data_IF_751545632246
#
_entry.id   IF_751545632246
#
_cell.length_a   1.000
_cell.length_b   1.000
_cell.length_c   1.000
_cell.angle_alpha   90.00
_cell.angle_beta   90.00
_cell.angle_gamma   90.00
#
_symmetry.space_group_name_H-M   'P 1'
#
loop_
_entity.id
_entity.type
_entity.pdbx_description
1 polymer ?
#
# COMPACT_ATOMS: atom_id res chain seq x y z
N UNK A 1 -28.06 40.83 -34.84
CA UNK A 1 -26.32 40.78 -34.28
C UNK A 1 -25.91 40.22 -35.83
N UNK A 2 -24.43 40.68 -35.96
CA UNK A 2 -23.89 40.37 -37.37
C UNK A 2 -23.40 39.08 -37.30
N UNK A 3 -24.37 38.03 -38.01
CA UNK A 3 -23.64 36.24 -37.95
C UNK A 3 -22.34 36.40 -37.77
N UNK A 4 -21.12 36.75 -38.87
CA UNK A 4 -20.24 36.75 -39.69
C UNK A 4 -19.16 37.28 -38.41
N UNK A 5 -19.54 37.99 -37.59
CA UNK A 5 -19.02 38.53 -36.65
C UNK A 5 -19.03 38.12 -35.65
N UNK A 6 -20.26 37.33 -35.22
CA UNK A 6 -20.25 36.38 -33.89
C UNK A 6 -19.43 35.16 -33.99
N UNK A 7 -19.46 34.52 -35.32
CA UNK A 7 -18.89 33.13 -35.47
C UNK A 7 -17.35 33.53 -35.16
N UNK A 8 -16.52 34.88 -35.53
CA UNK A 8 -15.52 34.70 -35.68
C UNK A 8 -15.04 35.21 -34.38
N UNK A 9 -15.85 35.82 -33.28
CA UNK A 9 -16.00 35.64 -31.79
C UNK A 9 -15.65 34.23 -31.19
N UNK A 10 -16.20 33.64 -31.72
CA UNK A 10 -16.76 32.46 -30.93
C UNK A 10 -15.59 31.20 -31.30
N UNK A 11 -15.38 31.19 -32.71
CA UNK A 11 -14.16 30.27 -33.15
C UNK A 11 -12.88 30.95 -32.39
N UNK A 12 -12.39 32.35 -32.24
CA UNK A 12 -11.33 32.51 -31.66
C UNK A 12 -11.36 32.34 -29.93
N UNK A 13 -12.86 32.99 -29.37
CA UNK A 13 -12.60 32.25 -28.24
C UNK A 13 -11.98 30.98 -27.47
N UNK A 14 -12.56 30.32 -28.64
CA UNK A 14 -12.13 28.58 -28.66
C UNK A 14 -10.27 28.68 -28.76
N UNK A 15 -9.57 29.22 -29.26
CA UNK A 15 -8.04 29.35 -29.45
C UNK A 15 -7.42 29.10 -28.19
N UNK A 16 -7.66 29.84 -26.82
CA UNK A 16 -6.65 29.33 -25.48
C UNK A 16 -6.55 28.04 -24.77
N UNK A 17 -7.85 27.35 -24.96
CA UNK A 17 -7.89 25.75 -25.03
C UNK A 17 -7.08 25.07 -25.39
N UNK A 18 -6.13 25.57 -26.69
CA UNK A 18 -5.19 24.44 -27.11
C UNK A 18 -3.86 25.17 -26.47
N UNK A 19 -3.54 25.93 -25.40
CA UNK A 19 -2.32 25.92 -24.97
C UNK A 19 -2.11 24.76 -24.09
N UNK A 20 -2.87 24.31 -23.22
CA UNK A 20 -2.71 23.29 -22.75
C UNK A 20 -1.90 21.87 -22.82
N UNK A 21 -2.61 21.92 -24.60
CA UNK A 21 -2.05 20.87 -25.06
C UNK A 21 -0.35 20.86 -25.94
N UNK A 22 -0.03 22.05 -26.12
CA UNK A 22 0.99 22.29 -27.28
C UNK A 22 2.20 22.63 -25.47
N UNK A 23 1.67 23.13 -24.23
CA UNK A 23 2.64 22.91 -23.01
C UNK A 23 2.49 21.68 -21.80
N UNK A 24 1.33 20.81 -23.06
CA UNK A 24 1.82 19.61 -21.72
C UNK A 24 3.02 18.45 -21.64
N UNK A 25 3.87 18.35 -22.54
CA UNK A 25 4.98 18.00 -22.49
C UNK A 25 6.01 18.83 -21.59
N UNK A 26 6.07 20.10 -21.34
CA UNK A 26 7.06 20.77 -20.80
C UNK A 26 6.19 20.68 -18.97
N UNK A 27 4.89 20.76 -19.13
CA UNK A 27 4.41 20.87 -17.75
C UNK A 27 4.55 19.61 -16.86
N UNK A 28 4.96 18.43 -17.57
CA UNK A 28 4.14 17.06 -17.12
C UNK A 28 5.86 16.64 -16.77
N UNK A 29 7.02 17.05 -17.67
CA UNK A 29 8.32 16.69 -17.09
C UNK A 29 8.68 17.42 -15.58
N UNK A 30 8.18 18.57 -15.70
CA UNK A 30 8.72 19.53 -14.42
C UNK A 30 7.50 19.10 -13.08
N UNK A 31 6.43 18.75 -13.69
CA UNK A 31 5.73 17.57 -12.81
C UNK A 31 6.31 16.46 -12.07
N UNK A 32 7.03 15.91 -12.78
CA UNK A 32 7.25 14.33 -12.53
C UNK A 32 8.55 14.53 -11.90
N UNK A 33 9.46 15.65 -12.12
CA UNK A 33 10.73 15.91 -11.78
C UNK A 33 10.89 16.81 -10.17
N UNK A 34 9.24 17.43 -10.20
CA UNK A 34 9.08 17.75 -8.68
C UNK A 34 8.62 16.22 -8.05
N UNK A 35 8.04 15.67 -8.41
CA UNK A 35 6.99 14.51 -7.64
C UNK A 35 8.40 13.69 -7.41
N UNK A 36 9.56 13.61 -7.82
CA UNK A 36 10.40 12.44 -7.39
C UNK A 36 11.53 13.43 -6.90
N UNK A 37 12.05 14.14 -6.77
CA UNK A 37 11.95 15.38 -6.17
C UNK A 37 12.05 15.19 -4.52
N UNK A 38 10.43 15.37 -4.17
CA UNK A 38 9.59 15.37 -3.29
C UNK A 38 9.67 14.35 -2.73
N UNK A 39 9.62 12.74 -3.12
CA UNK A 39 9.48 11.62 -2.75
C UNK A 39 11.10 11.05 -2.28
N UNK A 40 11.77 12.00 -2.73
CA UNK A 40 13.53 11.96 -2.50
C UNK A 40 13.96 12.30 -1.16
N UNK A 41 13.76 13.54 -1.09
CA UNK A 41 13.58 14.81 0.11
C UNK A 41 12.35 14.19 1.55
N UNK A 42 11.29 13.37 1.33
CA UNK A 42 10.61 12.80 1.96
C UNK A 42 11.01 11.32 2.61
N UNK A 43 11.73 10.85 1.82
CA UNK A 43 12.46 9.73 2.40
C UNK A 43 13.99 10.08 3.34
N UNK A 44 14.62 10.99 3.09
CA UNK A 44 15.62 11.25 3.61
C UNK A 44 15.15 11.87 5.02
N UNK A 45 14.12 12.98 5.16
CA UNK A 45 13.72 13.26 6.94
C UNK A 45 13.02 11.70 7.23
N UNK A 46 12.49 10.73 6.49
CA UNK A 46 11.77 9.49 7.46
C UNK A 46 13.02 8.90 8.05
N UNK A 47 13.96 8.73 7.34
CA UNK A 47 15.20 8.06 7.55
C UNK A 47 15.93 8.66 8.95
N UNK A 48 15.98 9.92 8.74
CA UNK A 48 16.76 11.05 10.22
C UNK A 48 15.85 10.86 11.31
N UNK A 49 14.24 11.19 10.77
CA UNK A 49 13.63 10.48 12.20
C UNK A 49 13.64 8.91 12.69
N UNK A 50 13.60 7.83 11.86
CA UNK A 50 13.48 7.16 12.38
C UNK A 50 15.39 6.41 12.73
N UNK A 51 15.91 6.95 12.38
CA UNK A 51 17.86 6.75 12.49
C UNK A 51 18.13 8.35 13.80
N UNK A 52 17.26 8.89 14.05
CA UNK A 52 17.44 9.81 15.30
C UNK A 52 18.01 9.77 16.87
N UNK A 53 17.78 8.43 17.16
CA UNK A 53 18.93 8.04 18.55
C UNK A 53 19.94 7.61 18.09
N UNK A 54 20.10 6.98 17.08
CA UNK A 54 21.91 6.16 16.59
C UNK A 54 22.12 7.34 16.09
N UNK A 55 22.12 8.81 14.90
CA UNK A 55 22.70 9.94 14.55
C UNK A 55 23.20 10.32 16.06
N UNK A 56 22.00 10.59 16.81
CA UNK A 56 22.79 11.34 18.73
C UNK A 56 23.57 10.48 18.87
N UNK A 57 24.06 9.31 19.26
CA UNK A 57 24.65 8.29 19.82
C UNK A 57 26.08 8.40 19.18
N UNK A 58 26.02 8.68 18.06
CA UNK A 58 27.20 9.10 17.38
C UNK A 58 27.50 10.17 16.71
N UNK A 59 26.94 11.07 17.13
CA UNK A 59 27.16 12.81 17.22
C UNK A 59 27.38 12.97 15.69
N UNK A 60 26.85 12.36 14.84
CA UNK A 60 26.90 12.68 13.41
C UNK A 60 25.39 13.35 12.83
N UNK A 61 24.99 14.27 13.26
CA UNK A 61 23.96 15.21 13.22
C UNK A 61 24.04 15.97 12.20
N UNK A 62 25.48 16.63 12.26
CA UNK A 62 26.07 17.71 10.97
C UNK A 62 25.81 17.55 9.66
N UNK A 63 26.51 16.00 9.55
CA UNK A 63 26.67 15.14 8.10
C UNK A 63 25.21 14.74 7.61
N UNK A 64 24.11 14.77 8.20
CA UNK A 64 23.23 14.20 7.70
C UNK A 64 22.43 15.70 7.32
N UNK A 65 22.27 16.28 8.83
CA UNK A 65 21.85 18.27 8.02
C UNK A 65 22.28 18.32 6.50
N UNK A 66 23.33 18.59 5.93
CA UNK A 66 24.06 18.56 5.13
C UNK A 66 23.25 17.70 4.13
N UNK A 67 23.66 16.45 4.40
CA UNK A 67 22.69 15.18 3.20
C UNK A 67 20.97 15.81 3.00
N UNK A 68 20.41 16.49 4.12
CA UNK A 68 18.99 16.71 4.00
C UNK A 68 19.03 18.03 3.47
N UNK A 69 19.57 19.15 3.13
CA UNK A 69 20.02 20.24 2.72
C UNK A 69 20.04 20.14 1.30
N UNK A 70 20.97 19.52 0.85
CA UNK A 70 21.19 19.22 -0.33
C UNK A 70 20.11 18.72 -1.63
N UNK A 71 19.29 18.00 -0.74
CA UNK A 71 17.81 17.22 -1.49
C UNK A 71 16.88 18.34 -1.41
N UNK A 72 16.93 19.46 0.32
CA UNK A 72 15.51 20.76 0.22
C UNK A 72 16.24 21.45 -0.98
N UNK A 73 17.39 22.09 -1.40
CA UNK A 73 17.83 22.85 -2.45
C UNK A 73 17.31 21.68 -3.78
N UNK A 74 17.34 21.11 -3.80
CA UNK A 74 16.79 19.92 -5.39
C UNK A 74 15.50 20.21 -5.32
N UNK A 75 14.90 19.89 -4.34
CA UNK A 75 12.93 20.38 -3.92
C UNK A 75 12.68 21.44 -4.22
N UNK A 76 13.50 22.54 -4.17
CA UNK A 76 12.79 23.90 -4.49
C UNK A 76 13.15 24.39 -5.94
N UNK A 77 14.28 23.92 -6.18
CA UNK A 77 14.41 23.84 -7.66
C UNK A 77 14.06 23.50 -8.69
N UNK A 78 13.24 22.31 -8.23
CA UNK A 78 12.32 21.76 -8.76
C UNK A 78 10.70 22.22 -9.05
N UNK A 79 10.70 23.02 -7.73
CA UNK A 79 9.49 23.43 -7.43
C UNK A 79 9.41 25.11 -8.01
N UNK A 80 10.51 25.59 -7.83
CA UNK A 80 10.84 26.85 -8.96
C UNK A 80 10.24 26.40 -10.58
N UNK A 81 10.70 25.11 -10.62
CA UNK A 81 10.79 24.91 -12.44
C UNK A 81 9.04 24.90 -12.37
N UNK A 82 8.83 23.90 -11.75
CA UNK A 82 7.25 23.56 -12.01
C UNK A 82 6.31 24.52 -12.09
N UNK A 83 6.68 25.84 -10.98
CA UNK A 83 5.94 27.18 -11.04
C UNK A 83 6.24 27.89 -11.98
N UNK A 84 7.48 28.23 -12.64
CA UNK A 84 7.80 28.90 -13.64
C UNK A 84 7.07 27.98 -14.97
N UNK A 85 6.68 26.94 -14.77
CA UNK A 85 6.23 26.22 -16.26
C UNK A 85 4.60 26.63 -16.34
N UNK A 86 3.98 26.90 -14.83
CA UNK A 86 2.58 26.77 -14.78
C UNK A 86 2.21 28.62 -14.98
N UNK A 87 3.33 29.31 -14.44
CA UNK A 87 3.02 30.89 -14.69
C UNK A 87 3.35 30.76 -16.35
N UNK A 88 4.14 30.35 -17.27
CA UNK A 88 4.54 30.58 -18.57
C UNK A 88 3.42 30.09 -18.91
N UNK A 89 3.06 29.03 -19.24
CA UNK A 89 1.40 28.33 -19.16
C UNK A 89 0.55 29.23 -19.44
N UNK A 90 0.25 29.85 -18.02
CA UNK A 90 -0.97 31.21 -18.11
C UNK A 90 -0.60 31.98 -18.75
N UNK A 91 0.90 32.93 -18.69
CA UNK A 91 0.73 34.17 -19.47
C UNK A 91 0.64 33.47 -20.86
N UNK A 92 1.25 32.63 -21.67
CA UNK A 92 0.81 32.63 -23.18
C UNK A 92 -0.67 32.45 -23.50
N UNK A 93 -1.58 31.56 -22.44
CA UNK A 93 -3.22 31.78 -22.26
C UNK A 93 -3.35 33.21 -22.39
N UNK A 94 -3.18 34.02 -21.42
CA UNK A 94 -3.62 35.60 -21.29
C UNK A 94 -3.20 36.70 -22.69
N UNK A 95 -2.01 35.89 -23.54
CA UNK A 95 -2.05 36.61 -24.46
C UNK A 95 -2.87 36.36 -25.85
N UNK A 96 -2.82 35.15 -25.80
CA UNK A 96 -3.89 34.28 -26.86
C UNK A 96 -5.02 35.16 -26.33
N UNK A 97 -5.35 34.55 -25.72
CA UNK A 97 -6.50 35.41 -24.72
C UNK A 97 -7.08 36.97 -25.17
N UNK A 98 -6.05 38.05 -25.03
CA UNK A 98 -5.70 39.14 -25.52
C UNK A 98 -5.79 39.40 -26.79
N UNK A 99 -5.62 38.33 -27.84
CA UNK A 99 -5.41 38.77 -29.53
C UNK A 99 -6.43 37.99 -29.80
N UNK A 100 -7.83 37.42 -29.06
CA UNK A 100 -8.73 36.48 -29.16
C UNK A 100 -9.77 37.76 -29.03
N UNK A 101 -10.11 38.54 -27.71
CA UNK A 101 -10.85 39.67 -27.60
C UNK A 101 -10.43 41.25 -28.67
N UNK A 102 -9.22 41.40 -29.20
CA UNK A 102 -8.55 42.84 -29.75
C UNK A 102 -9.08 42.42 -31.35
N UNK A 103 -8.76 41.11 -31.91
CA UNK A 103 -8.99 41.32 -33.13
C UNK A 103 -10.78 41.39 -33.33
N UNK A 104 -11.37 40.57 -33.00
CA UNK A 104 -12.82 40.76 -33.39
C UNK A 104 -13.13 42.15 -32.96
N UNK A 105 -12.87 42.83 -32.13
CA UNK A 105 -13.06 43.75 -31.73
C UNK A 105 -12.81 45.39 -33.23
N UNK A 106 -11.61 44.98 -33.43
CA UNK A 106 -10.97 45.70 -34.75
C UNK A 106 -11.93 45.44 -36.15
N UNK A 107 -12.34 44.02 -36.27
CA UNK A 107 -13.10 43.61 -37.43
C UNK A 107 -14.65 44.11 -36.93
N UNK A 108 -15.16 43.86 -35.82
CA UNK A 108 -16.70 44.66 -35.82
C UNK A 108 -15.95 46.32 -36.10
N UNK A 109 -15.28 46.85 -35.60
CA UNK A 109 -15.73 48.56 -36.04
C UNK A 109 -15.16 48.75 -37.48
N UNK A 110 -14.39 48.07 -37.81
CA UNK A 110 -14.84 48.30 -39.37
C UNK A 110 -15.96 47.72 -40.03
N UNK A 111 -16.34 46.81 -39.72
CA UNK A 111 -18.13 46.25 -40.13
C UNK A 111 -18.73 47.63 -39.76
N UNK A 112 -18.86 48.02 -38.58
CA UNK A 112 -19.63 49.46 -38.36
C UNK A 112 -19.43 50.29 -39.54
N UNK A 113 -17.99 51.41 -39.70
CA UNK A 113 -17.32 52.46 -39.90
C UNK A 113 -17.62 52.21 -41.42
N UNK A 114 -17.20 51.50 -42.31
CA UNK A 114 -17.43 50.84 -44.03
C UNK A 114 -18.35 50.36 -44.20
N UNK A 115 -18.67 49.28 -43.43
CA UNK A 115 -20.11 48.59 -44.45
C UNK A 115 -20.96 49.05 -43.74
N UNK A 116 -21.36 50.04 -42.61
CA UNK A 116 -22.78 49.49 -42.09
C UNK A 116 -24.01 48.95 -41.69
N UNK A 117 -23.34 47.82 -41.87
CA UNK A 117 -24.16 46.12 -41.08
C UNK A 117 -23.96 46.05 -40.42
N UNK A 118 -23.71 46.86 -39.15
CA UNK A 118 -23.41 46.06 -37.82
C UNK A 118 -23.68 47.79 -36.92
N UNK A 119 -24.70 47.84 -36.03
CA UNK A 119 -24.76 49.08 -35.36
C UNK A 119 -23.31 48.98 -33.83
N UNK A 120 -23.36 50.69 -33.64
CA UNK A 120 -21.62 50.47 -32.47
C UNK A 120 -22.94 49.84 -31.24
N UNK A 121 -23.86 49.58 -31.04
CA UNK A 121 -25.06 48.66 -29.71
C UNK A 121 -24.60 47.76 -29.78
N UNK A 122 -24.92 47.09 -30.52
CA UNK A 122 -24.89 45.60 -31.27
C UNK A 122 -23.37 44.94 -31.18
N UNK A 123 -22.19 46.00 -31.51
CA UNK A 123 -20.94 45.93 -31.49
C UNK A 123 -20.81 45.63 -29.69
N UNK A 124 -21.05 46.73 -29.15
CA UNK A 124 -20.70 46.71 -27.97
C UNK A 124 -21.57 45.18 -27.13
N UNK A 125 -22.86 45.09 -27.17
CA UNK A 125 -23.54 43.73 -26.70
C UNK A 125 -22.70 42.66 -27.35
N UNK A 126 -22.05 42.23 -28.59
CA UNK A 126 -21.26 41.08 -28.78
C UNK A 126 -20.19 41.42 -27.90
N UNK A 127 -19.17 42.32 -27.51
CA UNK A 127 -18.44 42.46 -26.94
C UNK A 127 -19.00 42.00 -25.24
N UNK A 128 -19.48 42.99 -24.91
CA UNK A 128 -19.62 42.40 -23.46
C UNK A 128 -20.25 40.89 -23.36
N UNK A 129 -21.16 39.78 -24.38
CA UNK A 129 -21.46 38.35 -24.51
C UNK A 129 -19.95 37.66 -24.61
N UNK A 130 -19.03 38.28 -24.99
CA UNK A 130 -17.60 37.64 -25.35
C UNK A 130 -16.88 37.13 -23.96
N UNK A 131 -17.24 38.41 -22.68
CA UNK A 131 -16.60 38.04 -21.49
C UNK A 131 -17.06 36.88 -20.72
N UNK A 132 -18.55 36.72 -20.58
CA UNK A 132 -19.23 36.04 -20.44
C UNK A 132 -19.13 34.71 -21.11
N UNK A 133 -18.51 34.16 -22.10
CA UNK A 133 -17.78 33.09 -23.10
C UNK A 133 -16.31 32.48 -22.22
N UNK A 134 -15.69 33.83 -22.60
CA UNK A 134 -13.86 33.53 -22.22
C UNK A 134 -13.48 33.01 -20.85
N UNK A 135 -14.14 33.63 -19.65
CA UNK A 135 -14.13 33.34 -18.70
C UNK A 135 -14.42 32.03 -18.60
N UNK A 136 -15.45 31.17 -18.38
CA UNK A 136 -15.63 29.83 -17.84
C UNK A 136 -14.49 28.69 -19.16
N UNK A 137 -14.36 29.24 -20.67
CA UNK A 137 -13.25 28.70 -21.29
C UNK A 137 -11.92 28.63 -20.88
N UNK A 138 -11.37 29.56 -20.43
CA UNK A 138 -9.91 29.90 -19.83
C UNK A 138 -10.22 28.78 -18.47
N UNK A 139 -11.02 28.44 -17.34
CA UNK A 139 -11.38 27.45 -16.91
C UNK A 139 -11.10 26.39 -16.60
N UNK A 140 -12.08 26.00 -18.20
CA UNK A 140 -11.63 24.36 -18.58
C UNK A 140 -10.27 24.49 -18.91
N UNK A 141 -9.53 25.51 -20.15
CA UNK A 141 -8.51 25.20 -19.86
C UNK A 141 -7.62 25.29 -18.94
N UNK A 142 -8.06 25.62 -17.29
CA UNK A 142 -7.29 25.62 -16.43
C UNK A 142 -7.27 24.33 -15.56
N UNK A 143 -8.67 23.74 -15.91
CA UNK A 143 -8.43 22.34 -15.39
C UNK A 143 -8.14 21.28 -15.92
N UNK A 144 -8.39 21.24 -17.02
CA UNK A 144 -7.37 20.36 -18.07
C UNK A 144 -6.25 20.15 -17.94
N UNK A 145 -5.59 21.48 -17.56
CA UNK A 145 -4.00 21.55 -17.09
C UNK A 145 -3.85 20.93 -16.04
N UNK A 146 -4.68 20.86 -15.08
CA UNK A 146 -4.76 20.62 -13.91
C UNK A 146 -4.72 18.92 -13.82
N UNK A 147 -5.78 18.17 -14.70
CA UNK A 147 -5.92 16.99 -14.82
C UNK A 147 -4.55 16.78 -15.34
N UNK A 148 -4.11 16.65 -16.50
CA UNK A 148 -3.03 16.69 -17.57
C UNK A 148 -1.69 16.71 -16.67
N UNK A 149 -1.73 17.47 -15.96
CA UNK A 149 -0.34 17.41 -14.66
C UNK A 149 -0.36 16.48 -13.81
N UNK A 150 -1.61 15.72 -13.38
CA UNK A 150 -1.74 15.23 -12.29
C UNK A 150 -2.01 13.86 -12.97
N UNK A 151 -1.93 13.40 -14.26
CA UNK A 151 -2.33 12.13 -14.88
C UNK A 151 -0.80 10.87 -14.93
N UNK A 152 0.26 11.62 -15.25
CA UNK A 152 1.22 10.56 -15.08
C UNK A 152 1.66 10.05 -13.64
N UNK A 153 0.92 11.00 -12.58
CA UNK A 153 1.34 10.86 -11.05
C UNK A 153 0.57 9.73 -10.40
N UNK A 154 -0.80 9.59 -11.17
CA UNK A 154 -1.95 8.37 -11.25
C UNK A 154 -1.38 7.30 -11.53
N UNK A 155 -1.01 7.34 -12.76
CA UNK A 155 -0.74 5.68 -13.68
C UNK A 155 0.11 5.07 -13.06
N UNK A 156 1.07 4.78 -12.27
CA UNK A 156 1.30 4.03 -11.13
C UNK A 156 0.50 3.37 -10.97
N UNK A 157 -0.28 3.90 -9.80
CA UNK A 157 -1.45 3.87 -8.43
C UNK A 157 -2.47 2.74 -9.52
N UNK A 158 -3.05 3.74 -10.36
CA UNK A 158 -4.17 2.96 -10.99
C UNK A 158 -3.64 1.46 -12.17
N UNK A 159 -2.27 0.91 -12.18
CA UNK A 159 -1.72 0.06 -12.67
C UNK A 159 -1.29 -1.00 -11.81
N UNK A 160 -1.04 -0.81 -10.05
CA UNK A 160 -1.01 -1.29 -9.44
C UNK A 160 -2.66 -1.82 -8.89
N UNK A 161 -3.69 -0.69 -8.88
CA UNK A 161 -4.76 -1.12 -8.30
C UNK A 161 -5.52 -2.37 -9.36
N UNK A 162 -5.11 -1.39 -10.92
CA UNK A 162 -5.47 -2.71 -12.17
C UNK A 162 -4.53 -4.25 -12.22
N UNK A 163 -3.57 -4.31 -11.85
CA UNK A 163 -3.11 -5.45 -11.49
C UNK A 163 -3.24 -6.27 -10.33
N UNK A 164 -3.75 -5.55 -9.66
CA UNK A 164 -4.54 -6.52 -8.17
C UNK A 164 -5.94 -6.84 -8.78
N UNK A 165 -6.52 -6.88 -9.41
CA UNK A 165 -7.46 -7.51 -10.07
C UNK A 165 -7.83 -8.77 -9.91
N UNK A 166 -6.27 -9.74 -9.95
CA UNK A 166 -6.25 -10.84 -9.80
C UNK A 166 -5.81 -11.17 -8.13
N UNK A 167 -6.21 -10.08 -7.30
CA UNK A 167 -6.11 -10.51 -5.82
C UNK A 167 -7.51 -10.26 -5.14
N UNK A 168 -8.10 -9.78 -5.74
CA UNK A 168 -9.77 -8.84 -5.67
C UNK A 168 -10.29 -9.83 -5.91
N UNK A 169 -10.27 -10.24 -7.38
CA UNK A 169 -11.27 -11.04 -8.20
C UNK A 169 -11.39 -12.86 -8.03
N UNK A 170 -10.41 -12.74 -6.41
CA UNK A 170 -10.86 -14.26 -6.08
C UNK A 170 -12.31 -14.21 -5.68
N UNK A 171 -13.60 -14.56 -5.86
CA UNK A 171 -14.98 -14.30 -5.84
C UNK A 171 -14.91 -15.17 -4.01
N UNK A 172 -14.94 -14.07 -3.26
CA UNK A 172 -15.20 -13.92 -2.10
C UNK A 172 -16.73 -14.17 -2.27
N UNK A 173 -16.96 -15.10 -1.82
CA UNK A 173 -18.26 -15.48 -1.53
C UNK A 173 -18.76 -14.39 -0.46
N UNK A 174 -20.17 -13.28 -0.66
CA UNK A 174 -19.96 -12.17 0.48
C UNK A 174 -20.68 -12.36 1.49
N UNK A 175 -20.18 -14.16 2.07
CA UNK A 175 -21.13 -14.73 3.50
C UNK A 175 -20.01 -14.42 4.86
N UNK A 176 -19.80 -13.57 5.12
CA UNK A 176 -19.31 -13.20 6.14
C UNK A 176 -17.25 -13.75 6.16
N UNK A 177 -17.85 -14.29 7.73
CA UNK A 177 -16.29 -14.34 8.14
C UNK A 177 -15.24 -15.67 7.32
N UNK A 178 -13.93 -15.38 7.41
CA UNK A 178 -13.21 -15.63 6.87
C UNK A 178 -12.71 -16.75 7.57
N UNK A 179 -13.88 -18.03 7.61
CA UNK A 179 -12.86 -19.66 8.16
C UNK A 179 -12.17 -20.49 7.55
N UNK A 180 -11.21 -20.96 7.28
CA UNK A 180 -10.35 -21.69 6.23
C UNK A 180 -10.57 -22.82 6.94
N UNK A 181 -11.33 -23.98 6.34
CA UNK A 181 -11.66 -25.29 6.58
C UNK A 181 -9.99 -26.05 6.30
N UNK A 182 -9.09 -25.38 5.70
CA UNK A 182 -7.98 -26.39 5.58
C UNK A 182 -7.73 -27.28 6.09
N UNK A 183 -7.37 -28.63 5.66
CA UNK A 183 -6.65 -29.47 7.07
C UNK A 183 -5.65 -30.55 6.18
N UNK A 184 -5.47 -30.46 5.21
CA UNK A 184 -4.44 -30.74 4.29
C UNK A 184 -3.73 -29.66 3.64
N UNK A 185 -2.38 -30.04 3.30
CA UNK A 185 -0.87 -28.81 2.53
C UNK A 185 -0.24 -29.98 1.99
N UNK A 186 -0.51 -29.47 0.43
CA UNK A 186 -0.04 -30.36 -0.30
C UNK A 186 1.03 -29.45 -1.16
N UNK A 187 2.42 -29.76 -1.02
CA UNK A 187 3.50 -28.72 -1.98
C UNK A 187 4.34 -29.94 -2.65
N UNK A 188 4.18 -30.27 -4.07
CA UNK A 188 5.22 -31.28 -5.05
C UNK A 188 5.45 -30.35 -6.16
N UNK A 189 6.68 -31.46 -6.16
CA UNK A 189 7.83 -31.09 -6.92
C UNK A 189 8.14 -29.23 -6.97
N UNK A 190 7.66 -28.93 -5.94
CA UNK A 190 7.79 -27.24 -5.89
C UNK A 190 9.27 -26.63 -5.99
N UNK A 191 9.58 -26.20 -7.16
CA UNK A 191 10.77 -25.16 -6.76
C UNK A 191 10.88 -23.97 -7.03
N UNK A 192 11.29 -22.80 -6.30
CA UNK A 192 11.60 -21.67 -6.16
C UNK A 192 12.77 -21.32 -5.84
N UNK A 193 13.50 -20.04 -6.62
CA UNK A 193 15.02 -19.55 -6.67
C UNK A 193 14.44 -18.23 -5.73
N UNK A 194 15.20 -17.99 -4.57
CA UNK A 194 15.78 -17.22 -3.81
C UNK A 194 16.19 -16.30 -4.32
N UNK A 195 17.51 -16.58 -4.59
CA UNK A 195 18.61 -15.99 -5.18
C UNK A 195 19.48 -16.89 -6.87
N UNK A 196 19.87 -16.04 -7.84
CA UNK A 196 20.45 -17.45 -8.87
C UNK A 196 20.65 -18.48 -8.47
N UNK A 197 21.80 -18.46 -6.52
CA UNK A 197 22.37 -19.42 -6.76
C UNK A 197 21.74 -20.32 -5.37
N UNK A 198 20.53 -19.59 -5.17
CA UNK A 198 20.09 -19.92 -3.92
C UNK A 198 18.97 -20.58 -4.16
N UNK A 199 18.12 -21.86 -5.01
CA UNK A 199 16.76 -22.29 -5.04
C UNK A 199 16.68 -23.25 -3.98
N UNK A 200 15.20 -23.30 -3.64
CA UNK A 200 14.59 -24.51 -2.80
C UNK A 200 13.28 -25.57 -3.85
N UNK A 201 14.08 -26.75 -3.39
CA UNK A 201 13.35 -28.23 -3.74
C UNK A 201 12.42 -28.20 -2.94
N UNK A 202 11.16 -28.47 -2.97
CA UNK A 202 10.59 -28.97 -1.95
C UNK A 202 9.21 -29.80 -2.38
N UNK A 203 8.69 -30.94 -1.49
CA UNK A 203 8.01 -31.66 -1.69
C UNK A 203 8.06 -32.28 -0.29
N UNK A 204 6.62 -32.26 0.32
CA UNK A 204 5.66 -32.83 1.40
C UNK A 204 4.49 -32.79 1.32
N UNK A 205 3.47 -33.21 1.93
CA UNK A 205 2.47 -32.90 2.25
C UNK A 205 2.08 -33.27 3.73
N UNK A 206 1.02 -32.92 4.59
CA UNK A 206 0.45 -32.59 6.32
C UNK A 206 -0.85 -32.63 5.92
N UNK A 207 -1.54 -33.57 6.57
CA UNK A 207 -3.05 -33.87 6.95
C UNK A 207 -3.02 -33.11 8.84
N UNK A 208 -4.23 -32.69 9.25
CA UNK A 208 -4.50 -32.25 10.45
C UNK A 208 -5.05 -33.48 11.18
N UNK A 209 -4.53 -33.65 12.35
CA UNK A 209 -3.72 -33.10 13.16
C UNK A 209 -2.12 -33.54 13.08
N UNK A 210 -1.22 -32.15 12.68
CA UNK A 210 -0.16 -31.86 12.86
C UNK A 210 0.40 -30.85 13.52
N UNK A 211 1.87 -31.05 13.88
CA UNK A 211 2.47 -30.31 14.84
C UNK A 211 4.13 -29.95 14.25
N UNK A 212 4.28 -29.42 13.14
CA UNK A 212 5.65 -29.31 12.17
C UNK A 212 6.38 -28.35 12.57
N UNK A 213 7.62 -28.84 12.85
CA UNK A 213 8.90 -27.21 12.67
C UNK A 213 9.63 -27.19 12.06
N UNK A 214 9.95 -26.53 11.24
CA UNK A 214 10.75 -26.17 10.40
C UNK A 214 12.11 -25.31 10.78
N UNK A 215 13.14 -25.78 11.12
CA UNK A 215 14.43 -25.43 11.32
C UNK A 215 15.35 -25.19 10.16
N UNK A 216 16.50 -24.66 10.52
CA UNK A 216 17.68 -24.44 9.48
C UNK A 216 18.34 -22.84 9.66
N UNK A 217 19.53 -22.64 9.06
CA UNK A 217 20.59 -21.45 9.24
C UNK A 217 19.37 -20.11 8.65
N UNK A 218 19.84 -19.03 9.34
CA UNK A 218 19.32 -17.54 9.23
C UNK A 218 19.41 -17.48 7.01
N UNK A 219 18.18 -17.16 7.20
CA UNK A 219 18.52 -17.20 5.04
C UNK A 219 18.30 -18.49 4.31
N UNK A 220 17.60 -19.50 4.97
CA UNK A 220 18.20 -20.97 4.34
C UNK A 220 16.81 -20.50 3.53
N UNK A 221 15.98 -19.64 3.52
CA UNK A 221 14.14 -20.14 2.96
C UNK A 221 12.76 -20.18 3.54
N UNK A 222 13.20 -20.20 5.01
CA UNK A 222 12.22 -20.86 5.86
C UNK A 222 11.03 -20.12 5.81
N UNK A 223 10.70 -18.69 5.68
CA UNK A 223 9.85 -17.66 5.28
C UNK A 223 9.15 -18.30 3.97
N UNK A 224 10.38 -18.59 3.04
CA UNK A 224 9.90 -18.51 2.19
C UNK A 224 9.09 -19.53 1.54
N UNK A 225 9.30 -20.48 2.49
CA UNK A 225 8.69 -21.70 2.50
C UNK A 225 6.65 -21.62 3.04
N UNK A 226 6.59 -20.67 4.23
CA UNK A 226 5.65 -20.10 4.76
C UNK A 226 4.49 -19.03 3.62
N UNK A 227 5.64 -18.27 2.59
CA UNK A 227 5.22 -17.88 1.88
C UNK A 227 4.75 -18.29 0.58
N UNK A 228 5.01 -19.08 0.13
CA UNK A 228 4.64 -20.22 -0.43
C UNK A 228 3.34 -20.81 -0.28
N UNK A 229 3.40 -21.72 1.02
CA UNK A 229 2.36 -22.20 1.23
C UNK A 229 0.83 -21.37 1.51
N UNK A 230 1.06 -19.64 2.05
CA UNK A 230 0.26 -19.30 2.15
C UNK A 230 -0.20 -18.54 1.05
N UNK A 231 0.07 -18.79 -0.41
CA UNK A 231 0.18 -18.15 -1.43
C UNK A 231 0.32 -16.69 -1.81
N UNK A 232 1.17 -16.14 -0.87
CA UNK A 232 1.94 -14.77 -0.90
C UNK A 232 2.85 -14.72 -2.03
N UNK A 233 4.14 -15.97 -2.21
CA UNK A 233 4.66 -16.23 -3.31
C UNK A 233 4.19 -17.81 -4.43
N UNK A 234 4.39 -17.29 -5.72
CA UNK A 234 4.06 -18.69 -6.31
C UNK A 234 5.12 -19.52 -6.88
N UNK A 235 5.38 -20.77 -7.29
CA UNK A 235 6.40 -21.37 -7.05
C UNK A 235 6.42 -21.12 -8.66
N UNK A 236 7.88 -21.20 -9.10
CA UNK A 236 8.24 -21.41 -10.73
C UNK A 236 8.19 -22.64 -11.21
N UNK A 237 8.03 -23.71 -10.62
CA UNK A 237 7.69 -25.45 -10.89
C UNK A 237 6.67 -26.00 -9.85
N UNK A 238 6.52 -26.98 -10.17
CA UNK A 238 5.38 -27.80 -9.39
C UNK A 238 3.84 -26.71 -8.63
N UNK A 239 3.30 -27.06 -7.60
CA UNK A 239 2.33 -26.85 -7.24
C UNK A 239 2.49 -26.49 -5.29
N UNK A 240 1.64 -25.82 -5.21
CA UNK A 240 1.15 -25.63 -3.78
C UNK A 240 -0.41 -25.65 -3.70
N UNK A 241 -1.30 -26.70 -3.29
CA UNK A 241 -2.63 -27.21 -3.07
C UNK A 241 -3.06 -26.95 -1.44
N UNK A 242 -3.74 -26.10 -0.92
CA UNK A 242 -4.26 -26.37 0.30
C UNK A 242 -5.94 -26.96 -0.28
N UNK A 243 -6.21 -27.93 0.91
CA UNK A 243 -7.30 -29.14 0.95
C UNK A 243 -8.00 -28.91 2.13
N UNK A 244 -9.68 -28.45 1.68
CA UNK A 244 -10.60 -28.68 3.08
C UNK A 244 -11.16 -30.24 2.42
N UNK A 245 -11.08 -31.06 3.30
CA UNK A 245 -12.15 -32.20 3.23
C UNK A 245 -12.00 -32.76 1.87
N UNK A 246 -10.63 -32.82 1.40
CA UNK A 246 -9.90 -33.67 0.44
C UNK A 246 -10.25 -32.63 -0.98
N UNK A 247 -10.60 -31.19 -0.97
CA UNK A 247 -10.80 -30.45 -1.97
C UNK A 247 -9.99 -29.52 -2.10
N UNK A 248 -9.94 -29.22 -3.24
CA UNK A 248 -8.92 -27.84 -3.13
C UNK A 248 -9.43 -26.26 -2.68
N UNK A 249 -9.12 -25.82 -1.81
CA UNK A 249 -9.59 -24.77 -1.62
C UNK A 249 -8.73 -23.93 -1.62
N UNK A 250 -9.13 -22.02 -2.08
CA UNK A 250 -8.92 -21.13 -2.41
C UNK A 250 -8.37 -19.93 -1.42
N UNK A 251 -8.73 -20.86 -0.05
CA UNK A 251 -8.55 -19.92 1.25
C UNK A 251 -7.34 -19.52 1.17
N UNK A 252 -6.92 -18.50 2.40
CA UNK A 252 -5.21 -18.94 3.03
C UNK A 252 -5.36 -19.58 4.29
N UNK A 253 -4.02 -19.36 4.43
CA UNK A 253 -3.75 -20.15 5.96
C UNK A 253 -3.25 -18.57 6.68
N UNK A 254 -4.03 -18.58 8.13
CA UNK A 254 -3.27 -17.31 8.67
C UNK A 254 -1.80 -17.29 9.10
N UNK A 255 -0.86 -16.57 8.95
CA UNK A 255 0.48 -16.36 9.16
C UNK A 255 0.42 -15.57 10.08
N UNK A 256 1.08 -15.67 11.18
CA UNK A 256 1.23 -14.94 12.42
C UNK A 256 3.22 -14.84 12.03
N UNK A 257 3.22 -13.59 11.84
CA UNK A 257 4.93 -13.35 11.49
C UNK A 257 5.99 -12.60 12.84
N UNK A 258 7.35 -12.62 12.40
CA UNK A 258 8.50 -12.46 13.43
C UNK A 258 8.10 -11.08 14.00
N UNK A 259 7.68 -10.04 13.32
CA UNK A 259 7.47 -8.72 13.48
C UNK A 259 6.05 -8.14 13.31
N UNK A 260 4.84 -8.60 13.88
CA UNK A 260 3.51 -8.56 13.62
C UNK A 260 3.39 -6.43 13.39
N UNK A 261 2.58 -6.61 12.37
CA UNK A 261 2.15 -5.38 12.34
C UNK A 261 1.33 -4.83 13.05
N UNK A 262 1.22 -4.03 14.22
CA UNK A 262 0.27 -3.46 15.20
C UNK A 262 -0.69 -2.09 14.38
N UNK A 263 -2.05 -1.80 13.93
CA UNK A 263 -2.52 -0.40 13.52
C UNK A 263 -2.71 0.29 14.70
N UNK A 264 -2.83 1.56 13.94
CA UNK A 264 -3.01 3.04 14.80
C UNK A 264 -4.03 3.03 15.82
N UNK A 265 -5.10 1.71 16.60
CA UNK A 265 -6.03 1.82 16.57
C UNK A 265 -6.22 1.03 17.95
N UNK A 266 -7.64 0.49 17.92
CA UNK A 266 -7.55 -0.53 19.32
C UNK A 266 -7.39 -1.77 19.38
N UNK A 267 -7.14 -2.53 20.39
CA UNK A 267 -7.27 -4.02 19.96
C UNK A 267 -8.03 -4.67 19.60
N UNK A 268 -9.61 -3.86 20.03
CA UNK A 268 -10.76 -4.24 19.42
C UNK A 268 -10.06 -4.94 18.00
N UNK A 269 -10.24 -3.60 17.05
CA UNK A 269 -9.83 -3.36 15.34
C UNK A 269 -8.87 -3.87 15.02
N UNK A 270 -7.44 -4.72 16.11
CA UNK A 270 -6.22 -4.72 15.72
C UNK A 270 -6.91 -6.66 15.50
N UNK A 271 -7.29 -7.06 16.88
CA UNK A 271 -7.20 -8.64 16.37
C UNK A 271 -8.55 -8.83 15.16
N UNK A 272 -9.71 -8.35 15.59
CA UNK A 272 -10.36 -8.33 13.93
C UNK A 272 -10.54 -7.53 12.83
N UNK A 273 -9.21 -7.37 12.70
CA UNK A 273 -8.94 -6.40 11.53
C UNK A 273 -10.06 -5.27 11.17
N UNK A 274 -10.20 -4.26 11.84
CA UNK A 274 -11.93 -3.89 11.32
C UNK A 274 -13.40 -4.27 11.13
N UNK A 275 -13.35 -5.99 11.52
CA UNK A 275 -14.38 -6.61 10.94
C UNK A 275 -15.40 -6.73 12.41
N UNK A 276 -15.17 -5.81 13.29
CA UNK A 276 -16.24 -5.54 14.64
C UNK A 276 -17.30 -6.54 14.43
N UNK A 277 -18.15 -5.92 13.19
CA UNK A 277 -19.60 -6.62 13.11
C UNK A 277 -19.48 -8.11 13.25
N UNK A 278 -18.47 -8.80 13.13
CA UNK A 278 -18.68 -10.48 12.77
C UNK A 278 -18.46 -11.15 14.21
N UNK A 279 -17.59 -10.17 15.19
CA UNK A 279 -16.90 -10.70 16.54
C UNK A 279 -17.44 -10.12 17.69
N UNK A 280 -18.44 -10.68 18.34
CA UNK A 280 -19.01 -9.73 19.82
C UNK A 280 -17.62 -9.91 20.73
N UNK A 281 -17.92 -9.26 21.67
CA UNK A 281 -17.08 -8.86 22.55
C UNK A 281 -16.43 -9.59 23.56
N UNK A 282 -17.76 -10.77 23.93
CA UNK A 282 -16.88 -12.12 24.66
C UNK A 282 -16.18 -12.65 24.34
N UNK A 283 -16.07 -13.02 22.19
CA UNK A 283 -15.31 -13.79 21.97
C UNK A 283 -13.93 -13.16 21.68
N UNK A 284 -14.34 -12.02 21.47
CA UNK A 284 -12.87 -10.84 21.32
C UNK A 284 -12.10 -11.55 23.09
N UNK A 285 -12.85 -11.00 24.17
CA UNK A 285 -12.45 -11.62 25.23
C UNK A 285 -11.90 -12.54 25.29
N UNK A 286 -12.60 -13.87 25.14
CA UNK A 286 -12.35 -15.26 25.16
C UNK A 286 -10.95 -15.63 24.43
N UNK A 287 -10.60 -15.22 23.19
CA UNK A 287 -9.27 -15.56 22.93
C UNK A 287 -8.07 -14.36 23.12
N UNK A 288 -8.63 -13.38 23.67
CA UNK A 288 -7.31 -12.55 24.55
C UNK A 288 -6.89 -13.06 25.81
N UNK A 289 -7.94 -14.07 26.36
CA UNK A 289 -8.14 -14.47 27.70
C UNK A 289 -7.07 -15.90 27.18
N UNK A 290 -7.73 -16.71 25.79
CA UNK A 290 -6.24 -18.18 25.49
C UNK A 290 -5.15 -17.82 25.26
N UNK A 291 -4.75 -16.01 24.71
CA UNK A 291 -3.45 -15.99 24.61
C UNK A 291 -2.49 -15.16 25.70
N UNK A 292 -3.29 -15.47 26.96
CA UNK A 292 -2.96 -14.32 28.45
C UNK A 292 -2.55 -12.72 27.94
N UNK A 293 -3.28 -12.21 27.64
CA UNK A 293 -3.34 -10.85 26.98
C UNK A 293 -4.39 -10.16 28.17
N UNK A 294 -5.33 -11.00 28.02
CA UNK A 294 -6.55 -10.28 28.97
C UNK A 294 -6.19 -9.87 30.45
N UNK A 295 -5.22 -10.97 30.89
CA UNK A 295 -4.95 -11.01 32.95
C UNK A 295 -3.60 -9.91 32.18
N UNK A 296 -2.85 -9.61 31.70
CA UNK A 296 -1.98 -8.49 31.44
C UNK A 296 -2.30 -7.11 31.90
N UNK A 297 -3.31 -6.80 31.19
CA UNK A 297 -4.16 -5.50 31.07
C UNK A 297 -5.46 -5.62 31.45
N UNK A 298 -5.49 -6.34 32.38
CA UNK A 298 -7.03 -6.24 33.00
C UNK A 298 -7.58 -5.36 33.98
N UNK A 299 -6.31 -4.23 34.36
CA UNK A 299 -6.64 -3.18 34.90
C UNK A 299 -7.39 -1.76 33.77
N UNK A 300 -7.51 -1.96 32.71
CA UNK A 300 -7.61 -1.41 31.25
C UNK A 300 -9.01 -1.55 30.32
N UNK A 301 -9.78 -0.65 30.43
CA UNK A 301 -10.75 -0.74 29.26
C UNK A 301 -10.10 -1.43 27.88
N UNK A 302 -9.96 -3.03 27.79
CA UNK A 302 -8.56 -4.02 27.09
C UNK A 302 -9.36 -3.81 25.72
N UNK A 303 -10.50 -3.84 25.27
CA UNK A 303 -10.88 -3.64 23.86
C UNK A 303 -10.98 -2.32 23.37
N UNK A 304 -10.96 -1.12 24.31
CA UNK A 304 -10.80 0.15 23.76
C UNK A 304 -9.18 0.82 23.85
N UNK A 305 -8.58 0.08 24.33
CA UNK A 305 -6.80 0.10 24.67
C UNK A 305 -6.72 0.82 23.15
N UNK A 306 -6.28 1.86 23.28
CA UNK A 306 -4.72 2.32 22.25
C UNK A 306 -3.78 1.79 21.89
N UNK A 307 -3.23 1.01 20.98
CA UNK A 307 -2.17 0.25 20.34
C UNK A 307 -1.13 1.56 19.93
N UNK A 308 -0.94 2.54 19.55
CA UNK A 308 -0.82 3.36 19.33
C UNK A 308 0.65 3.79 17.81
N UNK A 309 0.96 4.44 17.28
CA UNK A 309 1.32 3.91 16.00
C UNK A 309 3.07 2.73 16.33
N UNK A 310 2.25 1.92 15.44
CA UNK A 310 3.11 0.30 15.10
C UNK A 310 3.51 -0.05 16.55
N UNK A 311 1.84 -0.09 17.21
CA UNK A 311 2.00 -0.64 18.37
C UNK A 311 2.72 -0.08 19.97
N UNK A 312 2.70 1.58 19.73
CA UNK A 312 4.16 1.71 20.81
C UNK A 312 3.79 2.07 22.07
N UNK A 313 2.82 1.94 22.25
CA UNK A 313 2.03 1.43 23.56
C UNK A 313 1.85 0.13 24.35
N UNK A 314 2.86 -0.75 23.46
CA UNK A 314 2.85 -2.02 23.76
C UNK A 314 4.41 -2.85 23.97
N UNK A 315 4.47 -3.72 24.91
CA UNK A 315 5.52 -4.38 24.66
C UNK A 315 5.45 -5.69 23.68
N UNK A 316 6.87 -6.20 23.16
CA UNK A 316 6.98 -6.99 22.46
C UNK A 316 6.47 -8.18 22.32
N UNK A 317 6.22 -8.75 23.50
CA UNK A 317 4.95 -9.78 23.94
C UNK A 317 3.53 -9.53 23.58
N UNK A 318 3.54 -8.47 23.93
CA UNK A 318 1.57 -7.71 23.87
C UNK A 318 1.29 -7.93 22.72
N UNK A 319 2.17 -7.47 21.58
CA UNK A 319 2.80 -7.62 19.78
C UNK A 319 2.17 -8.75 19.52
N UNK A 320 2.83 -9.75 20.05
CA UNK A 320 2.60 -11.15 19.69
C UNK A 320 1.56 -11.47 20.01
N UNK A 321 1.29 -11.28 21.13
CA UNK A 321 -0.35 -12.58 21.50
C UNK A 321 -1.29 -11.40 21.05
N UNK A 322 -1.39 -10.31 20.10
CA UNK A 322 -2.57 -9.97 19.43
C UNK A 322 -2.41 -10.37 18.23
N UNK A 323 -1.29 -10.54 17.69
CA UNK A 323 -1.07 -11.06 16.47
C UNK A 323 -1.63 -12.87 16.44
N UNK A 324 -1.25 -13.33 17.87
CA UNK A 324 -2.07 -14.77 17.65
C UNK A 324 -3.27 -14.83 17.82
N UNK A 325 -4.05 -14.20 18.72
CA UNK A 325 -5.27 -13.36 19.02
C UNK A 325 -5.69 -13.43 17.55
N UNK A 326 -5.55 -12.38 16.45
CA UNK A 326 -5.92 -11.64 15.13
C UNK A 326 -6.29 -13.22 14.26
N UNK A 327 -5.07 -13.79 14.75
CA UNK A 327 -5.31 -15.52 13.85
C UNK A 327 -5.98 -16.23 14.73
N UNK A 328 -6.23 -16.27 15.88
CA UNK A 328 -6.98 -17.70 16.23
C UNK A 328 -8.47 -17.04 16.41
N UNK A 329 -8.54 -15.83 16.39
CA UNK A 329 -10.11 -15.49 16.88
C UNK A 329 -10.81 -16.09 15.18
N UNK A 330 -10.70 -16.49 14.32
CA UNK A 330 -10.68 -16.95 12.75
C UNK A 330 -11.15 -18.17 13.07
N UNK A 331 -10.63 -18.82 14.09
CA UNK A 331 -10.89 -20.39 14.16
C UNK A 331 -10.44 -20.72 13.28
N UNK A 332 -9.43 -21.26 12.57
CA UNK A 332 -9.26 -21.91 11.41
C UNK A 332 -8.67 -23.28 12.12
N UNK A 333 -7.97 -24.37 11.40
CA UNK A 333 -7.93 -25.67 11.73
C UNK A 333 -6.63 -25.80 11.71
N UNK A 334 -5.72 -24.94 10.68
CA UNK A 334 -4.22 -24.74 9.99
C UNK A 334 -4.01 -23.65 10.32
N UNK A 335 -2.14 -23.23 11.28
CA UNK A 335 -1.66 -21.99 11.03
C UNK A 335 -0.20 -22.20 10.61
N UNK A 336 0.16 -20.83 10.14
CA UNK A 336 1.70 -20.74 10.28
C UNK A 336 2.32 -19.61 10.84
N UNK A 337 3.04 -20.22 11.74
CA UNK A 337 4.16 -19.22 12.64
C UNK A 337 5.73 -19.08 12.01
N UNK A 338 5.99 -17.62 11.94
CA UNK A 338 7.60 -17.49 11.46
C UNK A 338 8.02 -16.89 12.81
N UNK A 339 8.94 -17.34 13.49
CA UNK A 339 9.62 -17.17 14.40
C UNK A 339 9.18 -16.03 15.53
N UNK A 340 8.02 -16.76 15.80
CA UNK A 340 7.01 -15.82 17.08
C UNK A 340 7.78 -15.29 18.20
N UNK A 341 8.57 -16.12 18.15
CA UNK A 341 9.24 -16.62 20.11
C UNK A 341 10.26 -15.58 19.96
N UNK A 342 10.90 -15.08 18.79
CA UNK A 342 12.18 -14.64 18.63
C UNK A 342 12.52 -13.85 19.06
N UNK A 343 12.11 -12.83 19.45
CA UNK A 343 12.16 -10.92 20.22
C UNK A 343 11.11 -10.81 21.60
N UNK A 344 11.55 -12.50 21.96
CA UNK A 344 10.97 -12.21 23.49
C UNK A 344 11.94 -12.94 24.61
N UNK A 345 11.72 -12.46 25.91
CA UNK A 345 12.71 -13.15 27.03
C UNK A 345 12.21 -14.70 27.07
N UNK A 346 13.07 -15.61 27.76
CA UNK A 346 12.73 -16.71 27.75
C UNK A 346 11.46 -17.25 28.24
N UNK A 347 10.81 -16.69 29.49
CA UNK A 347 9.85 -16.58 29.76
C UNK A 347 8.36 -16.44 29.35
N UNK A 348 8.36 -14.92 28.16
CA UNK A 348 7.24 -15.28 27.07
C UNK A 348 7.29 -15.92 26.47
N UNK A 349 8.67 -16.58 25.70
CA UNK A 349 8.43 -17.30 24.75
C UNK A 349 8.52 -19.11 25.05
N UNK A 350 8.01 -18.96 26.45
CA UNK A 350 7.87 -20.63 26.63
C UNK A 350 5.85 -20.71 27.07
N UNK A 351 5.65 -19.71 27.55
CA UNK A 351 4.40 -19.25 27.53
C UNK A 351 3.50 -19.10 26.15
N UNK A 352 4.16 -18.37 24.72
CA UNK A 352 3.58 -18.60 23.65
C UNK A 352 3.50 -20.03 23.07
N UNK A 353 4.59 -21.12 23.15
CA UNK A 353 4.80 -22.26 23.19
C UNK A 353 3.54 -22.89 23.47
N UNK A 354 3.29 -22.92 25.09
CA UNK A 354 2.66 -23.59 26.34
C UNK A 354 1.03 -23.16 25.32
N UNK A 355 0.88 -22.40 25.46
CA UNK A 355 -0.36 -22.05 24.51
C UNK A 355 -0.93 -22.73 23.20
N UNK A 356 0.36 -22.49 22.31
CA UNK A 356 0.72 -22.99 21.17
C UNK A 356 -0.23 -24.46 21.48
N UNK A 357 1.00 -25.31 21.76
CA UNK A 357 0.73 -26.62 22.31
C UNK A 357 -0.95 -26.75 22.79
N UNK A 358 -1.37 -26.19 23.74
CA UNK A 358 -2.34 -26.43 24.10
C UNK A 358 -3.99 -26.32 23.45
N UNK A 359 -3.95 -25.28 22.23
CA UNK A 359 -4.72 -24.69 21.62
C UNK A 359 -5.25 -26.03 21.10
N UNK A 360 -4.60 -27.46 20.90
CA UNK A 360 -5.02 -28.80 19.67
C UNK A 360 -5.27 -27.74 18.66
N UNK A 361 -4.35 -27.18 18.13
CA UNK A 361 -4.52 -26.83 16.56
C UNK A 361 -3.23 -27.52 16.14
N UNK A 362 -3.32 -27.64 14.25
CA UNK A 362 -2.15 -27.71 13.39
C UNK A 362 -1.44 -26.49 13.34
N UNK A 363 -0.46 -26.76 13.08
CA UNK A 363 0.54 -25.62 12.55
C UNK A 363 1.66 -26.19 12.26
N UNK A 364 2.36 -25.36 11.64
CA UNK A 364 3.71 -25.11 10.87
C UNK A 364 4.27 -23.93 11.51
N UNK A 365 5.49 -24.56 12.39
CA UNK A 365 6.12 -23.40 12.81
C UNK A 365 7.57 -23.59 12.61
N UNK A 366 8.50 -21.87 12.00
CA UNK A 366 9.83 -21.66 11.85
C UNK A 366 10.32 -21.51 13.19
N UNK A 367 11.04 -21.84 13.71
CA UNK A 367 12.00 -21.14 15.14
C UNK A 367 13.41 -21.78 14.83
N UNK A 368 14.58 -21.05 15.47
CA UNK A 368 15.90 -20.77 15.74
C UNK A 368 16.23 -21.31 17.12
N UNK A 369 14.76 -21.57 18.27
CA UNK A 369 15.24 -21.40 19.32
C UNK A 369 14.02 -22.95 19.72
N UNK A 370 14.59 -24.18 19.73
CA UNK A 370 13.77 -25.50 19.60
C UNK A 370 14.82 -26.73 20.65
N UNK A 371 14.14 -27.33 20.93
CA UNK A 371 14.19 -28.30 21.60
C UNK A 371 13.96 -30.01 20.42
N UNK A 372 15.45 -30.52 19.86
CA UNK A 372 15.24 -31.74 19.05
C UNK A 372 14.40 -32.82 19.41
N UNK A 373 13.97 -33.02 21.03
CA UNK A 373 13.34 -33.65 22.00
C UNK A 373 12.57 -33.69 22.43
N UNK A 374 12.04 -32.25 21.84
CA UNK A 374 10.53 -31.92 22.23
C UNK A 374 9.25 -32.92 21.33
N UNK A 375 8.55 -33.47 22.18
CA UNK A 375 7.72 -34.76 22.05
C UNK A 375 6.57 -34.09 21.41
N UNK A 376 6.19 -32.67 21.82
CA UNK A 376 5.26 -31.66 21.65
C UNK A 376 5.04 -32.01 19.66
N UNK A 377 5.98 -32.07 19.13
CA UNK A 377 5.88 -31.85 17.39
C UNK A 377 5.64 -33.03 16.90
N UNK A 378 4.60 -33.18 16.34
CA UNK A 378 4.83 -34.34 15.25
C UNK A 378 5.83 -34.90 14.45
N UNK A 379 6.52 -33.84 14.11
CA UNK A 379 7.33 -33.43 12.85
C UNK A 379 8.60 -32.79 12.63
N UNK A 380 9.80 -32.67 12.64
CA UNK A 380 10.41 -32.09 12.61
C UNK A 380 11.76 -32.17 11.11
N UNK A 381 11.49 -31.08 10.32
CA UNK A 381 12.17 -31.10 9.40
C UNK A 381 13.57 -29.51 9.35
N UNK A 382 14.51 -30.30 8.84
CA UNK A 382 16.09 -29.18 8.39
C UNK A 382 15.80 -29.07 7.11
N UNK A 383 15.77 -27.21 6.99
CA UNK A 383 16.10 -26.47 5.77
C UNK A 383 17.61 -26.96 5.47
N UNK A 384 18.50 -27.68 4.36
CA UNK A 384 19.95 -27.62 4.43
C UNK A 384 19.62 -27.51 2.28
N UNK A 385 20.29 -26.52 2.22
CA UNK A 385 21.22 -26.51 0.66
C UNK A 385 19.85 -26.12 -0.15
N UNK A 386 18.35 -25.37 0.11
CA UNK A 386 17.28 -25.67 -0.33
C UNK A 386 16.25 -26.70 -0.05
N UNK A 387 17.02 -27.77 0.12
CA UNK A 387 15.96 -29.07 0.29
C UNK A 387 15.69 -29.78 1.61
N UNK A 388 14.67 -29.92 2.42
CA UNK A 388 14.00 -30.49 3.27
C UNK A 388 14.18 -31.67 3.77
N UNK A 389 15.10 -31.61 4.91
CA UNK A 389 15.42 -33.14 5.48
C UNK A 389 14.39 -33.27 6.74
N UNK A 390 13.55 -34.43 6.66
CA UNK A 390 12.70 -34.85 8.09
C UNK A 390 14.32 -35.09 9.30
N UNK A 391 13.83 -35.16 10.24
CA UNK A 391 14.87 -35.45 11.71
C UNK A 391 14.11 -36.43 12.31
N UNK A 392 12.97 -36.12 12.44
CA UNK A 392 12.05 -36.74 13.55
C UNK A 392 10.64 -37.16 12.31
#
# INVERSE_FOLDING_TARGET
LNFLVSIIFIVLSALPIIVPVFMKKMLSNSANEYSNSNAEYTHIIKEIFNGFKTLKSYSVTKEIISLSDKKLDKLEDSTFNLKRSEVLSKLVAVLISGFCFLVPLVVGCYFVIYHKSLSFSELIGIFLANDKVLGPIQSIAYSLNKINTTKDLRKPFLKYLSGEKNFIDAEHDNNGLYTSSIDEIHMKDVVYSITPENKLSIDFSFKSPFRVLLTGTSGSGKTTILNLINGSLKPQKGYVNLLSHGKKSSDSIPTVDQTPYIFDTTIRENVTLFQNEYFSDDQIIEVLKKVNLYEELEKIDILNYQCGENGSNLSGGQKQKIALARALIRNNKVYLFDEISANLDNDNSNSIHDILFNLGISFIEVSHHYDLNDKRYTDIYKLENGTLFKIK
#
